data_IF_711425631920
#
_entry.id   IF_711425631920
#
_cell.length_a   1.000
_cell.length_b   1.000
_cell.length_c   1.000
_cell.angle_alpha   90.00
_cell.angle_beta   90.00
_cell.angle_gamma   90.00
#
_symmetry.space_group_name_H-M   'P 1'
#
loop_
_entity.id
_entity.type
_entity.pdbx_description
1 polymer ?
#
# COMPACT_ATOMS: atom_id res chain seq x y z
N UNK A 1 12.92 -9.58 5.87
CA UNK A 1 11.76 -9.54 4.79
C UNK A 1 10.68 -9.06 5.54
N UNK A 2 9.91 -7.65 5.45
CA UNK A 2 9.46 -6.81 5.91
C UNK A 2 8.09 -7.30 5.02
N UNK A 3 6.61 -6.92 5.87
CA UNK A 3 5.76 -7.65 5.21
C UNK A 3 5.34 -6.44 3.76
N UNK A 4 5.69 -5.27 3.89
CA UNK A 4 5.59 -4.31 2.84
C UNK A 4 5.96 -5.14 1.45
N UNK A 5 7.50 -6.13 1.64
CA UNK A 5 8.17 -6.42 0.39
C UNK A 5 7.13 -7.61 0.06
N UNK A 6 6.36 -8.23 0.60
CA UNK A 6 5.90 -9.16 0.53
C UNK A 6 4.38 -8.55 -0.29
N UNK A 7 3.66 -7.53 0.27
CA UNK A 7 2.70 -6.98 -0.18
C UNK A 7 2.77 -6.32 -2.07
N UNK A 8 4.27 -6.17 -2.10
CA UNK A 8 4.13 -5.42 -3.06
C UNK A 8 4.54 -6.35 -4.59
N UNK A 9 5.72 -7.15 -3.96
CA UNK A 9 5.64 -8.57 -4.88
C UNK A 9 4.17 -8.92 -5.01
N UNK A 10 3.28 -9.38 -4.03
CA UNK A 10 2.23 -10.16 -4.35
C UNK A 10 1.36 -9.06 -5.77
N UNK A 11 1.08 -7.81 -5.30
CA UNK A 11 0.46 -6.55 -6.11
C UNK A 11 1.36 -6.62 -7.38
N UNK A 12 2.77 -7.03 -7.59
CA UNK A 12 3.31 -6.51 -8.97
C UNK A 12 3.26 -7.99 -9.89
N UNK A 13 2.75 -9.14 -9.25
CA UNK A 13 1.76 -10.30 -10.00
C UNK A 13 1.07 -10.06 -10.19
N UNK A 14 -0.20 -9.73 -9.81
CA UNK A 14 -1.53 -9.19 -10.71
C UNK A 14 -1.92 -7.88 -11.21
N UNK A 15 -0.94 -6.93 -10.82
CA UNK A 15 -1.42 -5.68 -11.26
C UNK A 15 0.45 -4.79 -11.40
N UNK A 16 1.06 -5.77 -12.38
CA UNK A 16 2.63 -5.37 -13.15
C UNK A 16 2.80 -4.76 -13.38
N UNK A 17 1.60 -3.24 -13.73
CA UNK A 17 1.86 -1.61 -14.05
C UNK A 17 1.20 -0.83 -12.67
N UNK A 18 1.27 -1.18 -11.12
CA UNK A 18 0.94 -0.53 -10.11
C UNK A 18 2.83 -0.06 -9.98
N UNK A 19 2.87 1.16 -9.90
CA UNK A 19 3.77 1.94 -8.58
C UNK A 19 3.74 2.07 -7.17
N UNK A 20 4.96 1.31 -6.51
CA UNK A 20 4.98 1.65 -5.50
C UNK A 20 6.19 2.36 -4.90
N UNK A 21 5.58 3.28 -4.22
CA UNK A 21 7.16 4.47 -3.79
C UNK A 21 6.87 4.20 -2.18
N UNK A 22 8.47 3.93 -1.40
CA UNK A 22 8.51 4.52 0.14
C UNK A 22 8.18 6.24 -0.42
N UNK A 23 7.46 6.74 1.18
CA UNK A 23 8.12 8.19 1.34
C UNK A 23 9.60 8.17 1.23
N UNK A 24 10.17 8.97 0.57
CA UNK A 24 11.95 9.40 0.71
C UNK A 24 11.59 10.64 1.55
N UNK A 25 12.29 9.88 2.98
CA UNK A 25 12.39 11.29 3.92
C UNK A 25 13.58 12.36 3.80
N UNK A 26 13.69 13.20 3.71
CA UNK A 26 15.10 14.52 3.12
C UNK A 26 15.91 14.29 4.53
N UNK A 27 15.38 13.83 6.07
CA UNK A 27 16.24 14.10 7.08
C UNK A 27 16.34 13.13 8.21
N UNK A 28 17.47 12.27 8.02
CA UNK A 28 17.40 10.71 8.26
C UNK A 28 17.91 11.16 9.90
N UNK A 29 17.64 11.57 10.46
CA UNK A 29 17.52 11.98 12.10
C UNK A 29 16.13 12.04 12.80
N UNK A 30 14.89 11.96 12.03
CA UNK A 30 13.62 12.52 12.82
C UNK A 30 11.78 11.78 11.90
N UNK A 31 12.62 11.35 10.64
CA UNK A 31 11.54 10.77 10.11
C UNK A 31 11.03 9.09 9.71
N UNK A 32 9.91 9.41 10.19
CA UNK A 32 8.47 8.18 10.27
C UNK A 32 9.07 7.04 8.39
N UNK A 33 10.06 6.30 8.11
CA UNK A 33 10.38 5.97 6.93
C UNK A 33 8.89 4.94 6.53
N UNK A 34 7.70 4.85 7.95
CA UNK A 34 7.13 3.98 7.98
C UNK A 34 5.83 4.40 6.56
N UNK A 35 5.68 5.20 5.42
CA UNK A 35 4.97 5.16 4.64
C UNK A 35 5.17 4.33 3.18
N UNK A 36 4.25 4.18 2.57
CA UNK A 36 4.18 3.65 0.97
C UNK A 36 3.41 3.94 -0.11
N UNK A 37 3.13 4.49 -0.58
CA UNK A 37 1.87 4.99 -1.80
C UNK A 37 1.57 4.05 -3.19
N UNK A 38 0.77 3.65 -3.49
CA UNK A 38 0.70 3.09 -4.13
C UNK A 38 -0.84 3.74 -5.36
N UNK A 39 -0.04 3.22 -6.34
CA UNK A 39 -0.77 4.14 -7.86
C UNK A 39 -0.51 3.34 -8.72
N UNK A 40 -2.13 3.12 -9.90
CA UNK A 40 -1.77 2.64 -11.09
C UNK A 40 -2.18 3.41 -12.16
N UNK A 41 -1.52 3.31 -13.40
CA UNK A 41 -1.49 4.37 -14.26
C UNK A 41 -3.45 4.53 -14.72
N UNK A 42 -4.15 3.48 -14.74
CA UNK A 42 -5.11 3.33 -15.22
C UNK A 42 -6.58 4.37 -14.20
N UNK A 43 -6.01 4.60 -13.01
CA UNK A 43 -6.69 5.25 -12.34
C UNK A 43 -6.17 6.65 -11.97
N UNK A 44 -6.85 7.67 -11.25
CA UNK A 44 -5.96 8.97 -10.88
C UNK A 44 -5.82 8.64 -8.91
N UNK A 45 -6.72 7.52 -8.55
CA UNK A 45 -6.42 6.97 -6.97
C UNK A 45 -5.15 6.85 -6.68
N UNK A 46 -5.01 7.62 -5.80
CA UNK A 46 -3.91 7.15 -5.09
C UNK A 46 -3.78 6.39 -3.75
N UNK A 47 -4.00 4.80 -2.99
CA UNK A 47 -3.68 4.50 -1.94
C UNK A 47 -2.04 4.46 -1.62
N UNK A 48 -2.37 4.79 0.00
CA UNK A 48 -0.84 4.61 1.30
C UNK A 48 -1.16 3.60 1.76
N UNK A 49 -0.49 2.97 2.65
CA UNK A 49 0.23 1.89 3.67
C UNK A 49 1.18 2.45 4.47
N UNK A 50 0.83 2.73 5.50
CA UNK A 50 1.61 3.13 7.20
C UNK A 50 2.00 1.99 8.32
N UNK A 51 3.05 1.85 8.12
CA UNK A 51 3.91 0.96 9.36
C UNK A 51 5.13 1.82 9.67
N UNK A 52 4.86 2.05 10.94
CA UNK A 52 6.52 2.61 10.91
C UNK A 52 7.58 1.48 11.31
N UNK A 53 6.94 -0.08 11.60
CA UNK A 53 7.84 -0.91 11.22
C UNK A 53 8.13 -1.57 9.61
N UNK A 54 7.67 -1.53 8.73
CA UNK A 54 7.34 -1.78 7.59
C UNK A 54 6.49 -3.36 7.57
N UNK A 55 6.13 -3.44 8.56
CA UNK A 55 5.32 -4.62 9.14
C UNK A 55 4.02 -4.55 9.38
N UNK A 56 2.93 -5.78 9.65
CA UNK A 56 1.43 -5.43 10.15
C UNK A 56 1.79 -5.22 11.36
N UNK A 57 0.92 -4.54 11.79
CA UNK A 57 -0.41 -3.92 11.60
C UNK A 57 0.03 -2.68 10.06
N UNK A 58 -0.77 -2.76 9.10
CA UNK A 58 -0.74 -1.53 8.37
C UNK A 58 -1.54 -0.49 8.56
N UNK A 59 -1.86 0.70 8.78
CA UNK A 59 -2.89 1.94 8.39
C UNK A 59 -3.09 2.22 6.96
N UNK A 60 -4.04 1.70 6.29
CA UNK A 60 -4.42 1.83 4.82
C UNK A 60 -5.80 3.35 4.89
N UNK A 61 -4.76 4.16 4.12
CA UNK A 61 -5.99 5.32 3.40
C UNK A 61 -6.00 5.70 2.22
N UNK A 62 -6.63 5.99 1.92
CA UNK A 62 -7.05 6.21 0.31
C UNK A 62 -7.09 7.96 0.25
N UNK A 63 -6.66 8.20 -1.44
CA UNK A 63 -6.96 9.35 -2.00
C UNK A 63 -8.43 10.14 -2.18
N UNK A 64 -8.71 11.26 -1.11
CA UNK A 64 -10.29 11.20 -1.50
C UNK A 64 -11.34 10.84 -0.28
N UNK A 65 -11.07 9.71 0.37
CA UNK A 65 -11.92 9.32 1.43
C UNK A 65 -11.20 9.60 2.85
N UNK A 66 -12.03 10.20 3.87
CA UNK A 66 -11.02 9.94 5.06
C UNK A 66 -11.59 8.87 5.80
N UNK A 67 -11.15 7.39 4.94
CA UNK A 67 -11.36 6.34 5.62
C UNK A 67 -10.52 6.05 6.15
N UNK A 68 -10.46 5.34 7.02
CA UNK A 68 -9.25 4.46 7.59
C UNK A 68 -9.32 3.01 7.84
N UNK A 69 -8.51 2.51 7.39
CA UNK A 69 -8.65 0.80 7.78
C UNK A 69 -7.47 0.28 8.23
N UNK A 70 -7.45 -0.47 8.93
CA UNK A 70 -6.10 -1.19 9.58
C UNK A 70 -6.09 -2.59 9.24
N UNK A 71 -4.95 -2.60 8.51
CA UNK A 71 -4.62 -4.17 8.13
C UNK A 71 -4.26 -4.87 8.56
N UNK A 72 -4.20 -5.82 9.79
CA UNK A 72 -3.38 -6.83 10.82
C UNK A 72 -2.36 -7.77 9.57
N UNK A 73 -2.98 -8.18 8.75
CA UNK A 73 -1.80 -9.00 7.91
C UNK A 73 -1.80 -8.92 6.56
N UNK A 74 -0.58 -9.13 5.90
CA UNK A 74 -0.25 -9.34 4.10
C UNK A 74 -1.54 -9.25 3.36
N UNK A 75 -2.34 -10.52 3.37
CA UNK A 75 -3.63 -10.69 2.55
C UNK A 75 -4.10 -9.50 2.49
N UNK A 76 -4.90 -8.90 4.20
CA UNK A 76 -5.45 -7.67 4.16
C UNK A 76 -5.26 -6.66 3.66
N UNK A 77 -4.04 -6.39 3.40
CA UNK A 77 -3.22 -5.15 3.15
C UNK A 77 -3.48 -5.16 1.46
N UNK A 78 -3.08 -6.27 0.81
CA UNK A 78 -3.66 -6.43 -0.47
C UNK A 78 -4.55 -6.05 -1.20
N UNK A 79 -5.81 -6.86 -0.32
CA UNK A 79 -7.31 -6.89 -0.73
C UNK A 79 -7.44 -5.25 -0.46
N UNK A 80 -6.87 -4.35 0.81
CA UNK A 80 -7.52 -3.38 0.74
C UNK A 80 -6.12 -2.11 -0.24
N UNK A 81 -5.20 -2.45 -1.10
CA UNK A 81 -4.66 -1.82 -1.81
C UNK A 81 -5.49 -2.20 -3.34
N UNK A 82 -5.96 -3.39 -3.68
CA UNK A 82 -6.81 -3.65 -4.93
C UNK A 82 -8.01 -3.07 -5.09
N UNK A 83 -8.53 -2.75 -3.55
CA UNK A 83 -10.16 -2.06 -3.56
C UNK A 83 -10.21 -0.92 -3.66
N UNK A 84 -9.48 -0.20 -3.07
CA UNK A 84 -8.72 1.33 -3.09
C UNK A 84 -8.98 1.58 -4.27
N UNK A 85 -7.70 1.18 -4.93
CA UNK A 85 -7.36 1.57 -6.67
C UNK A 85 -8.53 0.95 -7.32
N UNK A 86 -9.93 0.66 -6.58
CA UNK A 86 -10.58 0.68 -7.76
C UNK A 86 -10.97 -0.97 -8.73
N UNK A 87 -9.85 -1.50 -8.47
CA UNK A 87 -9.82 -2.99 -9.16
C UNK A 87 -10.85 -4.12 -7.97
N UNK A 88 -11.52 -4.83 -8.82
CA UNK A 88 -12.03 -5.91 -8.31
C UNK A 88 -10.97 -6.81 -8.53
N UNK A 89 -10.94 -7.66 -7.25
CA UNK A 89 -9.81 -9.22 -7.91
C UNK A 89 -10.10 -9.74 -9.16
N UNK A 90 -9.87 -10.26 -9.53
CA UNK A 90 -9.70 -11.09 -10.72
C UNK A 90 -10.49 -12.45 -10.03
N UNK A 91 -11.78 -12.39 -10.84
CA UNK A 91 -12.44 -14.01 -10.52
C UNK A 91 -11.84 -15.11 -11.01
N UNK A 92 -11.39 -16.33 -9.67
CA UNK A 92 -10.96 -16.89 -10.01
C UNK A 92 -10.78 -17.92 -10.91
#
# INVERSE_FOLDING_TARGET
>A
MRDIDAIIAQLHLTHPNMSAAQLTVLHPESDDDGLWFFRHPATDIEVQLESCSGSCPFLFERSGSPDRLTASNVEQAVAFVVAGLGFSEPAA
#
